data_IF_048148090653
#
_entry.id   IF_048148090653
#
_cell.length_a   1.000
_cell.length_b   1.000
_cell.length_c   1.000
_cell.angle_alpha   90.00
_cell.angle_beta   90.00
_cell.angle_gamma   90.00
#
_symmetry.space_group_name_H-M   'P 1'
#
loop_
_entity.id
_entity.type
_entity.pdbx_description
1 polymer ?
#
# COMPACT_ATOMS: atom_id res chain seq x y z
N UNK A 1 -15.68 11.88 -12.78
CA UNK A 1 -16.17 12.10 -11.35
C UNK A 1 -16.26 11.39 -10.62
N UNK A 2 -15.35 11.76 -9.14
CA UNK A 2 -14.91 10.85 -8.41
C UNK A 2 -16.39 10.18 -7.31
N UNK A 3 -16.52 9.56 -7.29
CA UNK A 3 -17.76 8.87 -6.44
C UNK A 3 -17.50 8.71 -4.71
N UNK A 4 -16.72 8.72 -4.46
CA UNK A 4 -15.75 8.19 -3.86
C UNK A 4 -14.87 9.43 -2.86
N UNK A 5 -14.66 9.92 -2.04
CA UNK A 5 -13.41 11.02 -1.74
C UNK A 5 -12.97 10.31 -0.86
N UNK A 6 -11.15 10.98 -0.31
CA UNK A 6 -10.48 10.13 0.71
C UNK A 6 -10.74 9.84 1.42
N UNK A 7 -11.49 9.96 2.71
CA UNK A 7 -11.99 10.36 3.72
C UNK A 7 -12.72 8.74 3.58
N UNK A 8 -13.56 7.96 2.42
CA UNK A 8 -14.04 6.35 2.19
C UNK A 8 -13.07 5.87 1.87
N UNK A 9 -11.34 6.22 2.07
CA UNK A 9 -10.65 5.32 1.61
C UNK A 9 -9.25 4.69 2.83
N UNK A 10 -9.24 3.39 3.26
CA UNK A 10 -8.13 2.99 4.01
C UNK A 10 -6.94 2.70 2.94
N UNK A 11 -5.69 3.32 3.86
CA UNK A 11 -4.51 2.38 2.74
C UNK A 11 -3.51 1.43 3.60
N UNK A 12 -3.67 0.53 3.10
CA UNK A 12 -2.90 -0.49 3.65
C UNK A 12 -1.67 -0.60 2.50
N UNK A 13 -0.38 -0.56 3.06
CA UNK A 13 1.64 -0.72 3.03
C UNK A 13 1.49 -1.90 3.11
N UNK A 14 1.75 -2.49 2.66
CA UNK A 14 2.26 -4.23 2.77
C UNK A 14 4.24 -4.41 2.71
N UNK A 15 4.76 -4.97 3.56
CA UNK A 15 6.32 -4.73 3.77
C UNK A 15 6.53 -6.11 3.82
N UNK A 16 7.55 -6.75 3.36
CA UNK A 16 8.70 -7.76 4.26
C UNK A 16 9.48 -7.11 4.94
N UNK A 17 9.53 -5.85 5.55
CA UNK A 17 10.50 -4.72 6.12
C UNK A 17 11.66 -4.35 5.64
N UNK A 18 11.72 -2.49 5.88
CA UNK A 18 12.02 -1.35 5.22
C UNK A 18 11.82 -0.51 5.60
N UNK A 19 12.10 -0.46 6.80
CA UNK A 19 11.45 0.70 7.68
C UNK A 19 11.72 2.34 6.92
N UNK A 20 12.43 2.80 6.41
CA UNK A 20 13.16 4.16 5.60
C UNK A 20 11.88 4.02 4.35
N UNK A 21 12.04 2.98 3.68
CA UNK A 21 11.00 3.01 2.65
C UNK A 21 10.04 3.06 2.45
N UNK A 22 9.25 2.63 3.78
CA UNK A 22 7.69 2.07 3.97
C UNK A 22 7.32 3.68 4.58
N UNK A 23 8.18 4.17 5.61
CA UNK A 23 8.44 5.58 5.91
C UNK A 23 8.05 6.66 4.38
N UNK A 24 8.85 6.60 3.80
CA UNK A 24 8.64 7.51 2.50
C UNK A 24 7.18 7.00 1.30
N UNK A 25 6.66 6.23 1.49
CA UNK A 25 5.72 5.36 1.31
C UNK A 25 4.37 6.23 2.14
N UNK A 26 4.48 5.99 3.74
CA UNK A 26 3.43 6.40 4.26
C UNK A 26 3.53 8.32 4.14
N UNK A 27 4.91 9.06 3.47
CA UNK A 27 4.82 9.89 4.16
C UNK A 27 4.26 10.85 2.56
N UNK A 28 4.19 9.82 1.81
CA UNK A 28 3.48 10.38 0.24
C UNK A 28 2.12 9.83 0.30
N UNK A 29 1.19 9.42 1.04
CA UNK A 29 0.10 9.53 1.00
C UNK A 29 -0.53 10.64 1.50
N UNK A 30 -2.18 10.97 0.64
CA UNK A 30 -2.35 12.46 1.16
C UNK A 30 -3.56 12.07 2.18
N UNK A 31 -3.16 13.26 2.79
CA UNK A 31 -3.85 13.77 4.32
C UNK A 31 -4.98 13.58 3.87
N UNK A 32 -6.26 13.00 4.55
CA UNK A 32 -7.92 13.35 4.87
C UNK A 32 -8.30 11.63 4.52
N UNK A 33 -7.39 11.02 4.20
CA UNK A 33 -7.66 9.00 4.21
C UNK A 33 -8.02 8.92 5.37
N UNK A 34 -9.21 7.50 5.49
CA UNK A 34 -9.94 6.99 6.58
C UNK A 34 -8.94 6.69 7.72
N UNK A 35 -7.28 6.27 7.10
CA UNK A 35 -6.30 6.00 8.01
C UNK A 35 -5.00 4.96 7.07
N UNK A 36 -4.01 5.07 7.43
CA UNK A 36 -3.15 3.92 6.91
C UNK A 36 -2.56 3.30 8.33
N UNK A 37 -2.38 2.07 7.70
CA UNK A 37 -2.03 0.56 7.85
C UNK A 37 -0.46 0.28 7.90
N UNK A 38 0.21 -0.13 8.06
CA UNK A 38 1.32 -1.14 7.84
C UNK A 38 1.05 -2.12 8.32
N UNK A 39 1.53 -3.19 6.89
CA UNK A 39 1.16 -4.77 7.56
C UNK A 39 2.44 -5.32 7.17
N UNK A 40 3.19 -5.80 8.45
CA UNK A 40 4.69 -6.02 8.20
C UNK A 40 5.07 -7.52 8.92
N UNK A 41 5.80 -8.32 7.95
CA UNK A 41 6.48 -9.90 8.40
C UNK A 41 7.50 -9.03 9.48
N UNK A 42 8.05 -8.41 9.62
CA UNK A 42 8.94 -8.05 10.38
C UNK A 42 8.66 -6.85 11.21
N UNK A 43 9.46 -6.54 12.56
CA UNK A 43 9.00 -5.39 13.82
C UNK A 43 9.84 -4.25 12.29
N UNK A 44 8.80 -3.60 12.59
CA UNK A 44 9.24 -2.20 11.96
C UNK A 44 8.44 -1.00 12.65
N UNK A 45 9.00 0.17 13.23
CA UNK A 45 8.38 1.47 13.68
C UNK A 45 7.80 2.67 12.26
N UNK A 46 6.50 3.28 12.36
CA UNK A 46 6.31 3.83 11.16
C UNK A 46 5.54 5.34 11.81
N UNK A 47 5.94 6.30 11.10
CA UNK A 47 4.87 7.25 12.14
C UNK A 47 3.91 7.72 10.97
N UNK A 48 3.10 8.39 11.76
CA UNK A 48 1.42 8.31 10.83
C UNK A 48 1.03 7.26 10.66
N UNK A 49 1.20 5.78 10.99
CA UNK A 49 0.30 4.78 10.66
C UNK A 49 0.24 3.87 11.77
N UNK A 50 -1.36 3.10 11.49
CA UNK A 50 -1.18 2.11 12.54
C UNK A 50 -0.25 0.44 12.01
N UNK A 51 0.80 0.29 13.08
CA UNK A 51 1.51 -0.80 12.75
C UNK A 51 1.08 -2.64 12.77
N UNK A 52 1.11 -3.23 12.03
CA UNK A 52 0.56 -4.33 12.30
C UNK A 52 1.37 -5.40 11.92
N UNK A 53 1.91 -6.32 13.02
CA UNK A 53 3.22 -7.11 12.91
C UNK A 53 2.29 -8.78 12.60
N UNK A 54 2.42 -9.87 11.62
CA UNK A 54 1.90 -10.73 11.11
C UNK A 54 2.56 -11.74 11.71
N UNK A 55 1.62 -12.24 13.09
CA UNK A 55 2.40 -13.17 13.77
C UNK A 55 3.42 -14.16 13.32
N UNK A 56 4.19 -14.80 13.49
CA UNK A 56 4.91 -16.05 12.73
C UNK A 56 4.25 -17.48 13.40
N UNK A 57 3.32 -17.25 13.83
CA UNK A 57 2.11 -18.57 13.97
C UNK A 57 1.51 -18.17 12.93
N UNK A 58 1.00 -17.29 12.34
CA UNK A 58 0.33 -17.44 11.14
C UNK A 58 0.45 -18.12 10.31
N UNK A 59 -0.53 -19.22 9.57
CA UNK A 59 0.07 -19.69 8.12
C UNK A 59 -1.71 -19.68 7.36
N UNK A 60 -0.81 -19.59 6.18
CA UNK A 60 -1.63 -19.84 4.61
C UNK A 60 -1.01 -20.48 3.63
N UNK A 61 -1.57 -20.63 2.43
CA UNK A 61 -1.03 -20.84 1.45
C UNK A 61 -0.33 -20.12 0.30
N UNK A 62 -0.59 -18.68 1.09
CA UNK A 62 0.72 -17.29 0.35
C UNK A 62 1.27 -17.17 1.36
N UNK A 63 2.28 -16.73 0.37
CA UNK A 63 4.30 -16.24 0.91
C UNK A 63 3.96 -14.88 1.25
N UNK A 64 5.41 -14.17 1.63
CA UNK A 64 5.85 -12.84 1.76
C UNK A 64 4.31 -12.17 1.70
N UNK A 65 4.18 -10.83 1.19
CA UNK A 65 3.31 -10.03 1.14
C UNK A 65 2.03 -10.38 0.84
N UNK A 66 1.93 -11.66 0.67
CA UNK A 66 0.48 -12.31 0.17
C UNK A 66 0.13 -12.52 1.46
N UNK A 67 1.33 -13.40 2.13
CA UNK A 67 0.60 -13.96 3.66
C UNK A 67 -0.13 -12.36 4.35
N UNK A 68 0.76 -11.99 4.20
CA UNK A 68 0.23 -9.77 4.82
C UNK A 68 -1.08 -9.37 4.84
N UNK A 69 -1.19 -9.43 3.55
CA UNK A 69 -2.58 -9.81 2.96
C UNK A 69 -3.59 -10.35 3.05
N UNK A 70 -3.36 -11.64 3.30
CA UNK A 70 -4.99 -13.11 3.89
C UNK A 70 -4.59 -12.67 5.25
N UNK A 71 -3.45 -11.80 5.82
CA UNK A 71 -3.56 -12.03 7.69
C UNK A 71 -4.39 -10.76 7.87
N UNK A 72 -3.98 -9.80 6.90
CA UNK A 72 -4.72 -8.20 7.49
C UNK A 72 -6.45 -8.22 6.69
N UNK A 73 -6.59 -9.18 5.98
CA UNK A 73 -8.24 -9.47 5.35
C UNK A 73 -8.87 -10.07 6.53
N UNK A 74 -8.13 -10.86 7.42
CA UNK A 74 -9.42 -11.64 8.47
C UNK A 74 -9.13 -11.09 9.72
N UNK A 75 -7.90 -10.17 10.04
CA UNK A 75 -7.44 -9.55 11.44
C UNK A 75 -7.72 -8.28 11.36
N UNK A 76 -7.22 -7.47 10.26
CA UNK A 76 -7.56 -5.76 10.80
C UNK A 76 -8.57 -5.13 9.94
N UNK A 77 -9.61 -4.69 10.68
CA UNK A 77 -10.85 -4.51 10.47
C UNK A 77 -10.89 -2.88 9.72
N UNK A 78 -11.69 -3.14 9.01
CA UNK A 78 -12.36 -1.09 7.84
C UNK A 78 -13.06 -1.43 8.34
N UNK A 79 -13.77 0.33 8.39
CA UNK A 79 -14.91 0.31 8.31
C UNK A 79 -14.92 1.50 7.39
N UNK A 80 -14.07 1.77 6.68
CA UNK A 80 -13.98 2.44 5.18
C UNK A 80 -14.54 1.86 4.02
N UNK A 81 -15.18 2.79 2.54
CA UNK A 81 -15.61 1.77 1.87
C UNK A 81 -14.69 0.79 0.93
N UNK A 82 -13.68 1.67 0.54
CA UNK A 82 -12.46 1.24 -0.09
C UNK A 82 -11.28 0.59 0.98
N UNK A 83 -10.57 -0.28 0.28
CA UNK A 83 -8.81 -0.14 0.82
C UNK A 83 -8.46 -0.47 0.09
N UNK A 84 -7.24 0.62 0.09
CA UNK A 84 -5.93 0.80 -1.12
C UNK A 84 -4.90 -0.01 -0.39
N UNK A 85 -4.69 -1.05 -1.39
CA UNK A 85 -3.06 -1.76 -0.82
C UNK A 85 -1.91 -1.12 -2.07
N UNK A 86 -1.20 -0.89 -1.26
CA UNK A 86 -0.15 -0.30 -1.67
C UNK A 86 1.33 -1.15 -1.50
N UNK A 87 2.43 -1.18 -2.30
CA UNK A 87 3.61 -1.81 -2.24
C UNK A 87 4.13 -0.70 -1.45
N UNK A 88 5.38 -1.51 -0.78
CA UNK A 88 6.11 -0.33 0.85
C UNK A 88 6.77 0.64 -0.33
N UNK A 89 7.40 0.64 -1.57
CA UNK A 89 8.48 1.56 -2.15
C UNK A 89 7.37 2.22 -3.56
N UNK A 90 5.60 2.24 -3.04
CA UNK A 90 4.97 2.95 -3.94
C UNK A 90 4.82 4.22 -2.83
N UNK A 91 5.09 5.76 -4.44
CA UNK A 91 4.91 6.73 -4.18
C UNK A 91 3.26 7.37 -4.50
N UNK A 92 2.73 7.79 -3.46
CA UNK A 92 1.37 8.03 -4.73
C UNK A 92 0.88 9.35 -4.52
N UNK A 93 0.63 9.50 -6.10
CA UNK A 93 0.45 11.03 -6.66
C UNK A 93 -0.62 11.21 -7.39
N UNK A 94 -1.58 12.22 -6.98
CA UNK A 94 -2.82 12.53 -7.40
C UNK A 94 -4.03 11.64 -7.08
N UNK A 95 -3.45 11.10 -6.42
CA UNK A 95 -5.42 10.65 -5.58
C UNK A 95 -6.24 11.18 -4.91
N UNK A 96 -7.18 11.42 -5.67
CA UNK A 96 -8.13 12.46 -5.13
C UNK A 96 -9.76 12.05 -4.72
N UNK A 97 -9.25 10.68 -5.08
CA UNK A 97 -10.88 9.39 -4.90
C UNK A 97 -11.05 8.97 -5.77
N UNK A 98 -12.34 7.98 -5.49
CA UNK A 98 -12.52 6.89 -6.45
C UNK A 98 -13.40 6.60 -7.72
N UNK A 99 -13.26 6.00 -8.46
CA UNK A 99 -14.91 6.31 -9.38
C UNK A 99 -15.64 5.08 -8.62
N UNK A 100 -16.85 5.04 -9.08
CA UNK A 100 -17.94 3.99 -8.58
C UNK A 100 -17.86 2.74 -9.23
N UNK A 101 -17.00 1.88 -8.80
CA UNK A 101 -16.59 0.36 -8.96
C UNK A 101 -16.03 -0.78 -8.00
N UNK A 102 -16.53 -1.95 -8.11
CA UNK A 102 -15.98 -2.73 -7.17
C UNK A 102 -14.43 -3.16 -6.81
N UNK A 103 -14.14 -3.00 -7.93
CA UNK A 103 -11.92 -2.66 -8.14
C UNK A 103 -11.76 -1.73 -8.61
N UNK A 104 -10.85 -0.89 -8.05
CA UNK A 104 -9.96 0.01 -9.09
C UNK A 104 -8.62 -0.48 -9.07
N UNK A 105 -7.87 -0.70 -10.34
CA UNK A 105 -6.71 -0.46 -10.57
C UNK A 105 -5.42 0.62 -10.67
N UNK A 106 -5.03 1.01 -10.19
CA UNK A 106 -4.22 1.88 -10.71
C UNK A 106 -3.00 1.77 -11.25
N UNK A 107 -2.81 2.87 -12.36
CA UNK A 107 -1.74 2.75 -13.34
C UNK A 107 -0.08 3.12 -12.31
N UNK A 108 0.31 2.29 -12.34
CA UNK A 108 2.12 2.69 -11.58
C UNK A 108 2.35 3.41 -12.56
N UNK A 109 3.30 4.31 -12.45
CA UNK A 109 4.86 5.18 -13.43
C UNK A 109 6.20 4.94 -12.68
N UNK A 110 6.85 4.52 -13.25
CA UNK A 110 8.47 4.23 -12.63
C UNK A 110 8.64 5.55 -12.57
N UNK A 111 9.56 5.77 -11.56
CA UNK A 111 10.59 7.26 -11.44
C UNK A 111 11.78 6.39 -11.81
N UNK A 112 12.49 8.06 -12.85
CA UNK A 112 13.76 7.11 -12.97
C UNK A 112 14.99 7.82 -11.80
N UNK A 113 15.51 7.02 -11.17
CA UNK A 113 16.44 6.99 -10.09
C UNK A 113 17.91 7.05 -10.56
N UNK A 114 18.68 7.83 -12.03
CA UNK A 114 19.63 7.89 -11.97
C UNK A 114 20.24 6.96 -13.15
N UNK A 115 19.56 5.97 -13.32
CA UNK A 115 20.12 4.63 -14.83
C UNK A 115 18.59 4.83 -16.23
N UNK A 116 19.02 5.09 -16.77
CA UNK A 116 18.21 5.48 -18.16
C UNK A 116 17.83 3.15 -18.48
N UNK A 117 18.95 2.45 -18.44
CA UNK A 117 18.57 1.44 -19.15
C UNK A 117 17.64 0.59 -17.57
N UNK A 118 17.98 0.65 -16.32
CA UNK A 118 16.84 0.12 -15.81
C UNK A 118 15.37 0.97 -15.66
N UNK A 119 15.32 2.19 -16.07
CA UNK A 119 14.18 2.92 -16.11
C UNK A 119 13.58 2.85 -17.53
N UNK A 120 14.10 2.69 -18.99
CA UNK A 120 13.38 1.82 -19.90
C UNK A 120 12.81 0.36 -19.28
N UNK A 121 13.41 -0.20 -18.69
CA UNK A 121 12.95 -1.64 -18.63
C UNK A 121 11.31 -1.49 -17.57
N UNK A 122 11.72 -0.74 -16.21
CA UNK A 122 10.72 -0.69 -15.78
C UNK A 122 9.38 -0.35 -16.86
N UNK A 123 9.36 0.88 -17.61
CA UNK A 123 8.45 1.63 -18.50
C UNK A 123 7.64 0.42 -19.35
N UNK A 124 8.73 -0.28 -19.36
CA UNK A 124 8.11 -1.80 -20.26
C UNK A 124 7.50 -2.96 -19.57
N UNK A 125 7.99 -2.48 -18.37
CA UNK A 125 7.29 -3.96 -17.25
C UNK A 125 6.07 -3.83 -16.73
N UNK A 126 5.67 -2.13 -16.46
CA UNK A 126 4.76 -1.73 -16.04
C UNK A 126 3.30 -1.39 -16.91
N UNK A 127 2.48 -2.27 -17.15
CA UNK A 127 1.44 -2.07 -17.92
C UNK A 127 0.03 -2.43 -17.24
#
# INVERSE_FOLDING_TARGET
>A
MDAWGLDDVQVRVLTIGAEDVVQATVDSVPDGVAGIKVIAEQNIEIDGAAVHIVPDSFSCEATNKGRAVEWARRQVDCDAEYVLYLDEDTLVTGLTGLPEADFVQFTEKPIYTGSRLAYLCEVFRVG
#
